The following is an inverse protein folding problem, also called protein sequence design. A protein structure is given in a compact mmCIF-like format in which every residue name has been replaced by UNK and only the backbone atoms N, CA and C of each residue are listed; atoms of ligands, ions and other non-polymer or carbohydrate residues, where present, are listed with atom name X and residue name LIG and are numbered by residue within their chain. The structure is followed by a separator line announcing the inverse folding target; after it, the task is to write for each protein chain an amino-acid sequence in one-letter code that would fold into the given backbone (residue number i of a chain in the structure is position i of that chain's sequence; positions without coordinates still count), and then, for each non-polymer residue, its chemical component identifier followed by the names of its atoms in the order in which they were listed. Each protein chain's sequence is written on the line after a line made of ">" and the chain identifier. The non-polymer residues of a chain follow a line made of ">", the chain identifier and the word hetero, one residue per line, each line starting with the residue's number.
data_IF_294889340596
#
_entry.id   IF_294889340596
#
_cell.length_a   1.000
_cell.length_b   1.000
_cell.length_c   1.000
_cell.angle_alpha   90.00
_cell.angle_beta   90.00
_cell.angle_gamma   90.00
#
_symmetry.space_group_name_H-M   'P 1'
#
loop_
_entity.id
_entity.type
_entity.pdbx_description
1 polymer ?
#
# COMPACT_ATOMS: atom_id res chain seq x y z
N UNK A 1 9.03 -18.00 7.04
CA UNK A 1 9.43 -17.25 7.20
C UNK A 1 8.84 -16.61 7.98
N UNK A 2 7.47 -15.44 7.52
CA UNK A 2 7.17 -14.17 8.40
C UNK A 2 7.11 -14.77 9.77
N UNK A 3 5.95 -15.62 9.84
CA UNK A 3 5.91 -16.07 11.37
C UNK A 3 7.04 -16.33 12.28
N UNK A 4 8.49 -17.35 11.89
CA UNK A 4 9.32 -17.43 12.69
C UNK A 4 10.14 -15.75 12.76
N UNK A 5 9.90 -14.70 12.03
CA UNK A 5 10.50 -13.32 12.29
C UNK A 5 9.62 -12.83 13.40
N UNK A 6 8.43 -12.99 13.64
CA UNK A 6 7.10 -12.12 14.16
C UNK A 6 7.54 -12.34 15.84
N UNK A 7 7.45 -11.48 16.62
CA UNK A 7 8.26 -11.13 17.82
C UNK A 7 6.54 -10.68 18.97
N UNK A 8 6.09 -11.25 19.65
CA UNK A 8 4.93 -11.08 20.62
C UNK A 8 5.78 -10.03 21.51
N UNK A 9 5.24 -8.47 21.57
CA UNK A 9 4.90 -7.52 22.22
C UNK A 9 3.76 -7.39 22.63
N UNK A 10 3.80 -6.33 24.05
CA UNK A 10 2.27 -5.78 24.30
C UNK A 10 1.62 -5.12 23.46
N UNK A 11 1.96 -4.92 21.98
CA UNK A 11 1.28 -3.99 21.42
C UNK A 11 0.84 -5.15 20.19
N UNK A 12 1.14 -6.03 20.32
CA UNK A 12 0.51 -7.70 19.35
C UNK A 12 1.76 -8.22 18.61
N UNK A 13 1.59 -8.15 17.04
CA UNK A 13 3.17 -9.42 16.81
C UNK A 13 3.63 -8.06 15.79
N UNK A 14 5.07 -7.99 16.49
CA UNK A 14 6.16 -6.54 15.62
C UNK A 14 7.10 -7.45 14.66
N UNK A 15 6.71 -7.20 13.38
CA UNK A 15 6.93 -7.93 12.09
C UNK A 15 8.88 -7.08 11.62
N UNK A 16 8.83 -5.57 12.53
CA UNK A 16 9.91 -4.73 12.08
C UNK A 16 11.83 -5.32 11.96
N UNK A 17 11.86 -6.88 11.96
CA UNK A 17 12.99 -7.50 12.50
C UNK A 17 13.62 -7.57 13.43
N UNK A 18 13.94 -8.41 14.14
CA UNK A 18 15.10 -8.79 15.41
C UNK A 18 16.25 -9.24 14.57
N UNK A 19 17.35 -8.35 14.94
CA UNK A 19 18.87 -8.61 14.67
C UNK A 19 19.40 -9.47 15.79
N UNK A 20 20.31 -10.55 15.23
CA UNK A 20 21.21 -11.41 15.94
C UNK A 20 20.69 -12.25 16.93
N UNK A 21 21.59 -12.73 17.97
CA UNK A 21 21.56 -13.83 18.78
C UNK A 21 20.06 -13.07 20.19
N UNK A 22 20.65 -11.71 20.27
CA UNK A 22 19.67 -11.19 20.98
C UNK A 22 18.48 -10.74 19.85
N UNK A 23 17.46 -11.06 20.41
CA UNK A 23 16.12 -11.08 19.83
C UNK A 23 15.61 -9.69 20.22
N UNK A 24 16.45 -8.70 21.23
CA UNK A 24 15.18 -8.15 21.79
C UNK A 24 15.41 -6.67 20.86
N UNK A 25 16.66 -6.24 20.02
CA UNK A 25 16.64 -4.95 19.42
C UNK A 25 15.64 -5.16 18.09
N UNK A 26 15.22 -4.32 17.98
CA UNK A 26 14.42 -3.86 16.91
C UNK A 26 15.16 -2.78 16.07
N UNK A 27 15.78 -3.15 14.33
CA UNK A 27 16.45 -2.24 14.21
C UNK A 27 16.05 -1.04 13.45
N UNK A 28 17.08 -0.22 13.90
CA UNK A 28 16.02 1.36 13.71
C UNK A 28 16.47 1.96 11.95
N UNK A 29 15.28 2.40 11.61
CA UNK A 29 15.41 3.02 10.74
C UNK A 29 14.69 3.02 9.32
N UNK A 30 14.20 4.08 8.76
CA UNK A 30 12.91 4.24 7.58
C UNK A 30 12.15 3.31 6.81
N UNK A 31 13.20 2.23 6.78
CA UNK A 31 12.52 0.74 6.66
C UNK A 31 11.44 0.28 7.58
N UNK A 32 11.65 0.01 8.83
CA UNK A 32 10.94 -0.98 9.63
C UNK A 32 9.21 -0.97 10.13
N UNK A 33 8.59 0.41 9.14
CA UNK A 33 7.18 0.40 9.86
C UNK A 33 7.23 0.30 7.90
N UNK A 34 7.65 -0.07 7.38
CA UNK A 34 7.28 -0.56 5.81
C UNK A 34 7.24 -1.90 5.72
N UNK A 35 8.28 -2.67 5.80
CA UNK A 35 8.39 -4.21 6.20
C UNK A 35 7.29 -4.58 7.08
N UNK A 36 6.89 -4.13 8.36
CA UNK A 36 5.97 -4.42 9.03
C UNK A 36 4.16 -4.66 8.42
N UNK A 37 4.17 -3.17 7.38
CA UNK A 37 3.20 -2.99 6.66
C UNK A 37 2.88 -4.32 5.48
N UNK A 38 3.69 -4.09 4.99
CA UNK A 38 4.22 -5.54 3.61
C UNK A 38 3.72 -6.79 4.25
N UNK A 39 4.75 -6.94 5.59
CA UNK A 39 3.93 -8.57 6.20
C UNK A 39 3.15 -8.66 6.61
N UNK A 40 2.37 -7.60 7.13
CA UNK A 40 0.69 -7.86 7.76
C UNK A 40 -0.32 -7.73 6.56
N UNK A 41 0.13 -7.20 5.10
CA UNK A 41 -0.33 -7.42 4.21
C UNK A 41 -0.36 -8.84 3.70
N UNK A 42 0.85 -8.85 3.28
CA UNK A 42 1.10 -10.63 3.05
C UNK A 42 0.15 -12.25 4.13
N UNK A 43 0.54 -11.54 5.43
CA UNK A 43 -0.33 -12.22 6.06
C UNK A 43 -1.45 -12.21 6.17
N UNK A 44 -2.13 -11.66 6.09
CA UNK A 44 -3.90 -11.38 6.17
C UNK A 44 -4.15 -11.75 4.79
N UNK A 45 -3.46 -11.28 3.90
CA UNK A 45 -3.83 -11.94 2.85
C UNK A 45 -4.21 -13.04 2.14
N UNK A 46 -2.44 -13.90 2.08
CA UNK A 46 -2.59 -15.31 2.72
C UNK A 46 -3.27 -16.14 3.96
N UNK A 47 -4.25 -15.51 4.73
CA UNK A 47 -4.76 -16.34 5.64
C UNK A 47 -6.35 -15.79 5.19
N UNK A 48 -6.78 -15.04 4.51
CA UNK A 48 -7.78 -14.65 3.82
C UNK A 48 -8.55 -15.82 2.80
N UNK A 49 -6.80 -16.05 1.77
CA UNK A 49 -6.92 -16.92 0.56
C UNK A 49 -7.28 -18.72 1.13
N UNK A 50 -6.43 -18.26 2.33
CA UNK A 50 -6.18 -20.03 2.69
C UNK A 50 -6.75 -20.54 4.17
N UNK A 51 -7.48 -19.64 4.87
CA UNK A 51 -7.91 -19.92 5.79
C UNK A 51 -6.85 -20.97 6.92
N UNK A 52 -5.77 -20.73 6.51
CA UNK A 52 -4.83 -21.52 7.53
C UNK A 52 -4.78 -20.54 8.68
N UNK A 53 -5.31 -21.42 9.85
CA UNK A 53 -5.75 -21.07 11.34
C UNK A 53 -4.05 -20.88 11.95
N UNK A 54 -2.96 -21.73 11.47
CA UNK A 54 -1.73 -20.91 11.61
C UNK A 54 -1.09 -19.62 11.22
N UNK A 55 -1.68 -18.86 10.42
CA UNK A 55 -1.86 -17.87 10.09
C UNK A 55 -2.62 -16.59 11.23
N UNK A 56 -3.51 -17.15 11.17
CA UNK A 56 -4.88 -16.26 12.17
C UNK A 56 -4.10 -15.42 13.10
N UNK A 57 -3.59 -15.85 14.11
CA UNK A 57 -2.78 -14.86 15.56
C UNK A 57 -1.70 -13.98 14.71
N UNK A 58 -1.07 -14.52 13.96
CA UNK A 58 0.16 -13.88 13.17
C UNK A 58 -0.32 -12.65 12.26
N UNK A 59 -1.70 -12.64 11.86
CA UNK A 59 -2.30 -11.48 10.67
C UNK A 59 -2.87 -10.63 11.83
N UNK A 60 -3.68 -11.07 12.51
CA UNK A 60 -4.65 -10.55 13.49
C UNK A 60 -3.52 -9.42 14.86
N UNK A 61 -2.38 -10.04 15.23
CA UNK A 61 -1.42 -8.91 15.70
C UNK A 61 -0.66 -8.50 15.31
N UNK A 62 -0.73 -8.39 13.54
CA UNK A 62 0.04 -7.51 12.78
C UNK A 62 -0.77 -6.36 13.10
N UNK A 63 -1.96 -6.58 12.74
CA UNK A 63 -3.06 -5.66 12.48
C UNK A 63 -3.13 -4.55 13.68
N UNK A 64 -3.15 -5.56 15.24
CA UNK A 64 -2.91 -4.80 16.47
C UNK A 64 -2.01 -4.04 16.66
N UNK A 65 -0.52 -4.05 16.32
CA UNK A 65 0.65 -3.45 16.20
C UNK A 65 0.52 -2.49 15.16
N UNK A 66 -0.12 -2.43 14.25
CA UNK A 66 -0.15 -1.12 13.44
C UNK A 66 -1.22 0.00 13.94
N UNK A 67 -2.25 -0.50 14.59
CA UNK A 67 -3.25 0.50 15.28
C UNK A 67 -2.56 0.92 16.89
N UNK A 68 -1.71 0.20 17.04
CA UNK A 68 -1.24 0.67 18.29
C UNK A 68 0.18 1.63 18.24
N UNK A 69 0.41 1.91 17.15
CA UNK A 69 1.73 2.02 16.99
C UNK A 69 1.36 3.61 15.59
N UNK A 70 -0.10 3.71 15.86
CA UNK A 70 -0.19 5.24 15.11
C UNK A 70 0.03 6.60 15.93
N UNK A 71 -0.04 7.52 14.93
CA UNK A 71 0.10 8.94 15.65
C UNK A 71 -1.32 9.40 16.00
N UNK A 72 -1.08 9.90 17.86
CA UNK A 72 -2.59 9.90 18.20
C UNK A 72 -3.58 11.42 17.79
N UNK A 73 -2.38 12.49 17.36
CA UNK A 73 -2.90 13.77 17.34
C UNK A 73 -3.40 14.00 15.67
N UNK A 74 -2.76 14.10 14.79
CA UNK A 74 -2.50 14.21 13.22
C UNK A 74 -3.52 13.14 12.99
N UNK A 75 -2.48 12.01 12.97
CA UNK A 75 -3.28 10.78 12.64
C UNK A 75 -1.89 9.97 11.61
N UNK A 76 -2.06 8.78 11.23
CA UNK A 76 -1.28 7.82 10.61
C UNK A 76 -0.54 7.50 11.11
N UNK A 77 0.73 6.79 10.04
CA UNK A 77 2.17 6.64 10.47
C UNK A 77 3.45 7.05 9.66
N UNK A 78 4.62 7.10 10.46
CA UNK A 78 5.74 7.35 9.86
C UNK A 78 6.41 5.68 10.10
N UNK A 79 8.36 6.59 9.99
CA UNK A 79 9.16 5.39 10.25
C UNK A 79 9.27 5.44 11.67
N UNK A 80 8.97 6.30 13.00
CA UNK A 80 8.49 5.45 14.24
C UNK A 80 7.33 6.07 14.42
N UNK A 81 6.88 5.23 16.05
CA UNK A 81 5.73 4.98 16.44
C UNK A 81 5.70 6.51 16.85
N UNK A 82 3.94 7.22 16.84
CA UNK A 82 3.70 8.57 17.52
C UNK A 82 4.25 9.66 16.32
N UNK A 83 5.58 9.65 15.19
CA UNK A 83 5.79 10.72 14.70
C UNK A 83 4.43 11.10 13.61
N UNK A 84 3.95 12.24 13.28
CA UNK A 84 3.43 12.83 12.32
C UNK A 84 3.17 12.13 11.17
N UNK A 85 2.26 11.64 10.76
CA UNK A 85 1.98 10.85 9.82
C UNK A 85 2.61 11.22 8.35
N UNK A 86 3.06 10.52 7.12
CA UNK A 86 3.44 10.70 6.12
C UNK A 86 2.27 10.02 5.24
N UNK A 87 1.99 10.29 3.90
CA UNK A 87 1.32 9.39 2.58
C UNK A 87 2.12 8.69 2.49
N UNK A 88 3.06 7.93 2.66
CA UNK A 88 3.56 6.75 2.06
C UNK A 88 3.79 5.68 3.14
N UNK A 89 4.09 6.10 4.13
CA UNK A 89 4.14 4.74 5.28
C UNK A 89 2.51 4.61 5.29
N UNK A 90 1.52 5.64 5.84
CA UNK A 90 0.21 5.61 6.01
C UNK A 90 -0.43 4.76 5.07
N UNK A 91 -0.18 4.78 3.52
CA UNK A 91 -0.54 3.92 2.42
C UNK A 91 -0.87 2.88 2.45
N UNK A 92 0.69 2.24 2.49
CA UNK A 92 0.73 0.75 2.97
C UNK A 92 0.19 0.53 4.45
N UNK A 93 0.16 0.79 5.73
CA UNK A 93 -0.60 0.69 6.89
C UNK A 93 -2.55 0.59 6.48
N UNK A 94 -2.53 1.44 5.45
CA UNK A 94 -4.19 1.31 5.27
C UNK A 94 -4.36 0.15 4.31
N UNK A 95 -3.77 0.01 3.31
CA UNK A 95 -3.39 -1.27 2.55
C UNK A 95 -3.67 -2.34 3.53
N UNK A 96 -2.68 -2.64 4.26
CA UNK A 96 -2.56 -3.28 5.60
C UNK A 96 -4.28 -4.12 6.46
N UNK A 97 -4.85 -2.96 6.86
CA UNK A 97 -6.02 -2.93 7.47
C UNK A 97 -6.85 -3.51 6.48
N UNK A 98 -6.85 -2.82 5.54
CA UNK A 98 -7.96 -3.23 4.25
C UNK A 98 -7.94 -4.39 4.11
N UNK A 99 -6.42 -5.48 4.04
CA UNK A 99 -6.53 -7.12 3.91
C UNK A 99 -6.98 -7.32 4.91
N UNK A 100 -6.51 -7.25 6.05
CA UNK A 100 -6.89 -7.84 7.29
C UNK A 100 -8.68 -7.53 7.33
N UNK A 101 -9.24 -6.60 6.87
CA UNK A 101 -10.94 -6.20 7.21
C UNK A 101 -11.28 -7.46 5.77
N UNK A 102 -11.01 -7.45 4.86
CA UNK A 102 -10.97 -8.20 3.56
C UNK A 102 -11.24 -9.96 4.18
N UNK A 103 -9.87 -10.06 4.77
CA UNK A 103 -10.11 -11.49 5.86
C UNK A 103 -10.70 -11.36 6.96
N UNK A 104 -11.85 -10.74 6.88
CA UNK A 104 -12.54 -11.52 8.31
C UNK A 104 -12.13 -11.21 9.70
N UNK A 105 -10.83 -10.75 9.74
CA UNK A 105 -10.20 -10.20 10.71
C UNK A 105 -10.63 -9.12 11.39
N UNK A 106 -10.43 -8.89 12.82
CA UNK A 106 -11.58 -7.87 13.79
C UNK A 106 -10.44 -6.96 14.57
N UNK A 107 -10.63 -5.70 14.41
CA UNK A 107 -10.03 -4.47 15.03
C UNK A 107 -10.69 -3.50 15.05
N UNK A 108 -10.35 -2.28 15.56
CA UNK A 108 -10.77 -1.07 15.73
C UNK A 108 -10.59 -0.44 14.89
N UNK A 109 -11.61 0.63 14.20
CA UNK A 109 -12.05 1.05 13.23
C UNK A 109 -10.98 2.88 13.27
N UNK A 110 -10.14 2.46 14.70
CA UNK A 110 -9.41 4.32 15.26
C UNK A 110 -8.39 3.91 14.13
N UNK A 111 -7.59 2.93 13.03
CA UNK A 111 -6.53 2.89 12.24
C UNK A 111 -7.39 3.78 11.37
N UNK A 112 -8.41 3.33 10.36
CA UNK A 112 -9.60 3.83 9.62
C UNK A 112 -9.41 5.79 9.83
N UNK A 113 -10.07 6.15 10.82
CA UNK A 113 -10.09 7.44 11.24
C UNK A 113 -8.72 8.27 11.50
N UNK A 114 -7.62 7.39 12.10
CA UNK A 114 -6.36 8.29 12.21
C UNK A 114 -5.97 8.36 10.57
N UNK A 115 -6.39 7.62 9.77
CA UNK A 115 -5.82 7.83 8.58
C UNK A 115 -6.97 8.97 7.61
N UNK A 116 -7.84 9.02 7.77
CA UNK A 116 -8.83 10.55 7.25
C UNK A 116 -8.34 11.48 7.82
N UNK A 117 -7.95 11.32 9.11
CA UNK A 117 -7.56 12.54 9.41
C UNK A 117 -5.99 13.48 9.32
N UNK A 118 -4.91 12.05 8.92
CA UNK A 118 -3.70 12.64 7.63
C UNK A 118 -4.09 13.21 6.17
N UNK A 119 -5.20 12.62 5.70
CA UNK A 119 -5.40 12.70 4.61
C UNK A 119 -6.01 13.85 4.87
N UNK A 120 -7.01 14.34 5.63
CA UNK A 120 -7.26 15.61 5.48
C UNK A 120 -6.08 16.89 5.87
N UNK A 121 -5.36 16.52 6.57
CA UNK A 121 -4.00 17.07 7.15
C UNK A 121 -2.96 17.79 6.03
N UNK A 122 -2.98 16.71 5.04
CA UNK A 122 -2.17 16.73 3.84
C UNK A 122 -3.29 16.88 2.29
N UNK A 123 -3.86 17.14 2.50
CA UNK A 123 -4.96 17.47 0.86
C UNK A 123 -4.48 18.70 0.26
N UNK A 124 -4.45 18.65 -0.82
CA UNK A 124 -4.59 20.15 -1.49
C UNK A 124 -6.09 19.90 -2.49
N UNK A 125 -6.61 21.02 -2.92
CA UNK A 125 -7.67 21.14 -3.97
C UNK A 125 -8.47 19.89 -3.68
N UNK A 126 -9.00 20.53 -2.55
CA UNK A 126 -10.25 19.67 -2.03
C UNK A 126 -10.05 18.28 -1.64
N UNK A 127 -8.85 17.72 -2.15
CA UNK A 127 -8.63 16.15 -2.01
C UNK A 127 -8.15 15.27 -3.06
N UNK A 128 -8.39 16.15 -4.42
CA UNK A 128 -7.56 15.73 -5.24
C UNK A 128 -6.57 15.58 -5.51
N UNK A 129 -5.48 16.17 -4.60
CA UNK A 129 -4.29 16.37 -4.73
C UNK A 129 -3.55 15.90 -2.98
N UNK A 130 -2.57 15.51 -2.85
CA UNK A 130 -2.13 15.26 -1.57
C UNK A 130 -0.41 15.47 -1.44
N UNK A 131 -0.26 15.80 -0.05
CA UNK A 131 1.33 16.64 0.07
C UNK A 131 1.95 15.41 0.82
N UNK A 132 3.31 14.98 0.99
CA UNK A 132 3.86 14.05 1.60
C UNK A 132 3.57 14.13 3.20
N UNK A 133 3.69 15.70 3.86
CA UNK A 133 3.27 15.45 5.11
C UNK A 133 2.33 17.18 5.04
N UNK A 134 2.08 17.25 6.14
CA UNK A 134 0.84 18.05 6.28
C UNK A 134 1.91 19.50 5.69
N UNK A 135 0.98 20.41 5.34
CA UNK A 135 1.73 21.52 5.19
C UNK A 135 2.32 21.91 3.92
N UNK A 136 2.52 20.60 3.39
CA UNK A 136 3.27 20.04 2.12
C UNK A 136 2.72 20.68 0.18
N UNK A 137 3.66 20.92 -0.28
CA UNK A 137 3.23 20.69 -1.72
C UNK A 137 2.41 19.52 -2.57
N UNK A 138 1.74 19.13 -3.59
CA UNK A 138 1.32 17.74 -3.94
C UNK A 138 2.32 17.00 -4.76
N UNK A 139 3.05 16.28 -5.11
CA UNK A 139 3.44 14.99 -5.81
C UNK A 139 2.37 13.89 -6.81
N UNK A 140 2.71 13.59 -7.65
CA UNK A 140 1.78 12.72 -8.30
C UNK A 140 1.65 11.40 -7.29
N UNK A 141 3.29 10.98 -7.10
CA UNK A 141 3.20 10.00 -6.21
C UNK A 141 2.39 9.78 -5.25
N UNK A 142 2.61 11.18 -4.54
CA UNK A 142 1.68 11.23 -3.40
C UNK A 142 0.30 11.27 -3.33
N UNK A 143 -0.31 11.94 -4.10
CA UNK A 143 -1.77 12.61 -4.50
C UNK A 143 -1.93 10.80 -5.08
N UNK A 144 -1.76 9.79 -5.64
CA UNK A 144 -1.87 8.69 -5.86
C UNK A 144 -2.01 7.59 -4.72
N UNK A 145 -1.05 8.06 -3.82
CA UNK A 145 -1.36 7.07 -2.24
C UNK A 145 -2.46 7.78 -2.14
N UNK A 146 -2.89 9.07 -1.77
CA UNK A 146 -4.28 9.50 -0.89
C UNK A 146 -5.43 9.52 -1.67
N UNK A 147 -5.86 9.36 -3.04
CA UNK A 147 -6.57 9.08 -3.61
C UNK A 147 -7.03 7.78 -3.31
N UNK A 148 -5.74 6.68 -3.79
CA UNK A 148 -6.17 5.27 -3.53
C UNK A 148 -6.52 5.14 -1.83
N UNK A 149 -6.16 5.61 -0.96
CA UNK A 149 -6.67 5.51 0.44
C UNK A 149 -8.01 5.87 0.81
N UNK A 150 -8.31 7.24 -0.05
CA UNK A 150 -9.88 7.55 0.04
C UNK A 150 -10.61 6.13 -0.66
N UNK A 151 -10.32 5.90 -1.66
CA UNK A 151 -11.02 4.66 -2.59
C UNK A 151 -10.96 3.49 -1.28
N UNK A 152 -9.82 2.89 -0.37
CA UNK A 152 -10.21 2.02 0.47
C UNK A 152 -11.39 2.11 1.71
N UNK A 153 -11.47 4.08 2.11
CA UNK A 153 -12.10 4.47 3.07
C UNK A 153 -13.39 4.67 2.52
N UNK A 154 -13.98 4.60 1.43
CA UNK A 154 -15.34 4.61 1.05
C UNK A 154 -15.66 5.76 -0.17
N UNK A 155 -15.02 6.38 -0.63
CA UNK A 155 -15.25 7.36 -1.70
C UNK A 155 -15.46 6.79 -3.10
N UNK A 156 -16.50 6.44 -3.65
CA UNK A 156 -16.78 5.83 -4.34
C UNK A 156 -16.21 6.42 -5.97
N UNK A 157 -16.38 5.26 -7.25
CA UNK A 157 -15.50 5.94 -8.33
C UNK A 157 -16.22 7.32 -9.19
N UNK A 158 -17.86 7.60 -8.79
CA UNK A 158 -18.57 8.79 -9.51
C UNK A 158 -18.24 9.82 -8.01
N UNK A 159 -17.31 10.04 -6.93
CA UNK A 159 -16.75 10.18 -6.16
C UNK A 159 -15.96 11.57 -6.98
N UNK A 160 -16.61 13.16 -7.06
CA UNK A 160 -16.61 14.40 -8.06
C UNK A 160 -14.70 14.50 -7.87
N UNK A 161 -14.06 14.40 -6.69
CA UNK A 161 -12.47 15.06 -6.31
C UNK A 161 -12.01 13.89 -6.98
N UNK A 162 -12.60 12.27 -6.66
CA UNK A 162 -11.39 11.29 -6.73
C UNK A 162 -11.50 11.71 -8.08
N UNK A 163 -12.61 11.78 -9.36
CA UNK A 163 -12.37 11.86 -10.36
C UNK A 163 -11.41 12.94 -10.89
N UNK A 164 -11.70 13.77 -10.42
CA UNK A 164 -10.74 14.80 -10.70
C UNK A 164 -9.21 14.67 -10.34
N UNK A 165 -8.96 14.08 -9.35
CA UNK A 165 -7.65 13.58 -8.92
C UNK A 165 -6.81 12.71 -9.80
N UNK A 166 -7.80 11.56 -10.34
CA UNK A 166 -7.53 10.29 -11.35
C UNK A 166 -7.55 11.03 -12.60
N UNK A 167 -8.19 12.52 -13.02
CA UNK A 167 -8.01 12.97 -14.20
C UNK A 167 -6.65 13.63 -14.32
N UNK A 168 -6.15 14.21 -13.36
CA UNK A 168 -4.80 14.62 -13.54
C UNK A 168 -3.53 13.58 -13.56
N UNK A 169 -3.70 12.64 -12.48
CA UNK A 169 -2.61 11.62 -12.89
C UNK A 169 -2.61 10.87 -14.03
N UNK A 170 -4.03 10.84 -14.89
CA UNK A 170 -4.26 9.91 -16.01
C UNK A 170 -3.15 10.78 -16.99
N UNK A 171 -3.64 11.99 -17.06
CA UNK A 171 -2.86 13.29 -17.85
C UNK A 171 -1.69 13.02 -17.66
N UNK A 172 -0.61 12.90 -16.67
CA UNK A 172 0.70 12.65 -16.16
C UNK A 172 1.23 11.76 -16.74
N UNK A 173 -0.38 10.26 -17.01
CA UNK A 173 0.68 9.48 -17.48
C UNK A 173 1.58 8.32 -16.58
N UNK A 174 1.73 7.10 -17.23
CA UNK A 174 3.18 6.09 -16.56
C UNK A 174 4.63 7.28 -16.55
N UNK A 175 5.01 6.88 -15.70
CA UNK A 175 6.50 7.59 -15.41
C UNK A 175 7.77 6.24 -15.31
N UNK A 176 8.48 6.30 -16.27
CA UNK A 176 9.06 4.96 -16.78
C UNK A 176 10.73 5.04 -15.12
N UNK A 177 10.46 5.83 -14.83
CA UNK A 177 11.33 6.24 -13.52
C UNK A 177 10.99 6.26 -12.27
N UNK A 178 9.46 6.00 -12.11
CA UNK A 178 9.16 5.85 -10.81
C UNK A 178 7.88 4.71 -10.52
N UNK A 179 8.16 4.08 -10.56
CA UNK A 179 7.43 2.26 -10.06
C UNK A 179 7.02 2.46 -9.36
N UNK A 180 7.36 3.20 -7.93
CA UNK A 180 6.41 3.09 -6.86
C UNK A 180 5.13 4.30 -7.06
N UNK A 181 4.88 5.37 -7.99
CA UNK A 181 3.98 6.16 -8.71
C UNK A 181 3.10 5.08 -9.24
N UNK A 182 4.10 4.69 -9.78
CA UNK A 182 2.85 3.32 -11.03
C UNK A 182 2.36 2.38 -10.39
N UNK A 183 2.65 1.88 -9.38
CA UNK A 183 1.93 1.08 -8.43
C UNK A 183 0.56 1.21 -8.24
N UNK A 184 1.03 2.47 -7.73
CA UNK A 184 -0.30 3.27 -6.84
C UNK A 184 -1.36 3.99 -8.01
N UNK A 185 -1.06 4.74 -8.87
CA UNK A 185 -1.88 5.05 -10.17
C UNK A 185 -2.48 4.33 -10.68
N UNK A 186 -1.56 2.68 -11.19
CA UNK A 186 -2.56 1.87 -11.80
C UNK A 186 -3.79 1.36 -11.22
N UNK A 187 -3.18 1.16 -9.81
CA UNK A 187 -4.76 0.88 -8.66
C UNK A 187 -5.90 1.57 -8.97
N UNK A 188 -5.92 3.03 -8.62
CA UNK A 188 -6.79 3.72 -8.92
C UNK A 188 -7.08 3.52 -10.33
N UNK A 189 -6.29 3.94 -11.58
CA UNK A 189 -6.54 4.13 -12.44
C UNK A 189 -7.66 2.30 -12.99
N UNK A 190 -7.58 1.02 -12.43
CA UNK A 190 -7.69 0.23 -12.80
C UNK A 190 -9.03 -0.64 -11.95
N UNK A 191 -9.24 0.61 -10.97
CA UNK A 191 -10.65 0.83 -10.30
C UNK A 191 -11.69 1.23 -10.72
N UNK A 192 -11.05 2.58 -11.32
CA UNK A 192 -12.08 3.80 -12.29
C UNK A 192 -12.64 2.79 -13.64
N UNK A 193 -11.34 2.00 -13.98
CA UNK A 193 -12.13 1.08 -15.12
C UNK A 193 -12.31 2.05 -16.03
N UNK A 194 -12.87 1.22 -17.42
CA UNK A 194 -13.33 1.90 -18.82
C UNK A 194 -12.27 2.57 -19.54
N UNK A 195 -12.05 3.56 -20.19
CA UNK A 195 -10.83 3.78 -21.27
C UNK A 195 -9.83 4.03 -20.68
N UNK A 196 -10.11 5.10 -19.78
CA UNK A 196 -8.66 5.45 -18.62
C UNK A 196 -8.39 4.09 -18.16
N UNK A 197 -8.65 2.81 -17.55
CA UNK A 197 -7.82 1.75 -17.41
C UNK A 197 -7.36 1.19 -18.46
N UNK A 198 -8.05 1.40 -19.46
CA UNK A 198 -7.62 0.23 -21.09
C UNK A 198 -5.90 1.32 -21.41
N UNK A 199 -6.03 2.53 -21.87
CA UNK A 199 -4.94 3.50 -22.13
C UNK A 199 -4.00 3.07 -21.31
N UNK A 200 -3.83 3.15 -19.84
CA UNK A 200 -3.22 2.98 -18.71
C UNK A 200 -2.57 1.55 -18.66
N UNK A 201 -3.48 0.90 -19.09
CA UNK A 201 -3.08 -0.46 -18.87
C UNK A 201 -2.20 -1.09 -20.02
N UNK A 202 -2.56 -0.23 -21.10
CA UNK A 202 -1.81 -0.83 -22.21
C UNK A 202 -0.11 -0.32 -22.02
N UNK A 203 0.09 0.94 -22.43
CA UNK A 203 1.47 1.81 -21.86
C UNK A 203 1.91 0.85 -21.02
N UNK A 204 1.57 0.34 -19.32
CA UNK A 204 2.00 -0.15 -18.63
C UNK A 204 2.64 -1.48 -18.72
N UNK A 205 1.48 -2.57 -19.27
CA UNK A 205 1.73 -3.61 -19.77
C UNK A 205 2.59 -3.94 -20.77
N UNK A 206 2.65 -3.33 -21.78
CA UNK A 206 3.89 -3.31 -22.79
C UNK A 206 5.13 -2.76 -22.98
N UNK A 207 5.39 -1.61 -21.50
CA UNK A 207 6.49 -1.12 -20.99
C UNK A 207 7.35 -2.40 -20.24
N UNK A 208 6.75 -2.73 -19.24
CA UNK A 208 6.68 -3.33 -18.28
C UNK A 208 7.49 -5.41 -19.34
N UNK A 209 6.37 -5.79 -20.05
CA UNK A 209 6.73 -6.79 -20.29
C UNK A 209 7.99 -6.75 -21.51
N UNK A 210 8.62 -5.68 -21.89
CA UNK A 210 9.29 -5.67 -22.81
C UNK A 210 10.51 -5.17 -22.13
N UNK A 211 10.39 -4.51 -21.03
CA UNK A 211 12.07 -4.44 -20.08
C UNK A 211 12.23 -5.47 -19.28
N UNK A 212 11.01 -6.42 -19.10
CA UNK A 212 11.91 -7.75 -18.17
C UNK A 212 12.84 -8.36 -19.15
N UNK A 213 13.83 -8.33 -18.03
CA UNK A 213 15.43 -9.12 -17.74
C UNK A 213 14.68 -10.52 -18.79
N UNK A 214 15.26 -11.30 -19.76
CA UNK A 214 15.21 -12.41 -20.88
C UNK A 214 16.28 -13.58 -20.51
N UNK A 215 17.60 -13.05 -19.78
CA UNK A 215 18.67 -14.06 -20.18
C UNK A 215 19.59 -13.33 -18.81
N UNK A 216 20.62 -14.63 -18.49
CA UNK A 216 21.23 -14.47 -17.34
C UNK A 216 20.88 -14.33 -15.51
N UNK A 217 21.42 -14.47 -14.71
CA UNK A 217 21.42 -14.45 -13.03
C UNK A 217 19.89 -13.71 -12.88
N UNK A 218 19.72 -12.62 -13.41
CA UNK A 218 18.59 -11.26 -13.24
C UNK A 218 17.34 -11.78 -14.06
N UNK A 219 17.37 -12.91 -14.64
CA UNK A 219 15.76 -13.33 -15.37
C UNK A 219 14.93 -13.46 -14.45
N UNK A 220 13.85 -12.90 -15.33
CA UNK A 220 12.47 -12.59 -14.58
C UNK A 220 12.38 -11.39 -13.80
N UNK A 221 13.41 -10.44 -13.73
CA UNK A 221 13.27 -9.47 -13.00
C UNK A 221 13.20 -8.09 -13.46
N UNK A 222 13.17 -6.60 -13.39
CA UNK A 222 13.59 -5.66 -13.71
C UNK A 222 15.01 -5.05 -13.24
N UNK A 223 15.66 -3.92 -13.89
CA UNK A 223 16.36 -3.23 -14.08
C UNK A 223 15.95 -1.85 -12.70
N UNK A 224 16.83 -1.57 -12.15
CA UNK A 224 16.62 -0.34 -10.97
C UNK A 224 16.23 1.17 -12.00
N UNK A 225 15.08 1.63 -12.18
CA UNK A 225 14.89 2.78 -12.58
C UNK A 225 14.39 3.81 -11.43
N UNK A 226 13.63 3.34 -10.46
CA UNK A 226 13.58 4.13 -9.46
C UNK A 226 14.19 4.67 -8.38
N UNK A 227 13.98 5.99 -7.76
CA UNK A 227 14.97 6.92 -7.06
C UNK A 227 14.95 6.34 -5.70
N UNK A 228 14.01 5.12 -5.43
CA UNK A 228 13.74 4.81 -4.23
C UNK A 228 14.87 3.07 -4.47
N UNK A 229 15.51 3.11 -5.53
CA UNK A 229 15.90 1.88 -5.61
C UNK A 229 17.23 1.85 -5.01
N UNK A 230 18.34 3.28 -4.66
CA UNK A 230 19.21 3.22 -4.62
C UNK A 230 18.89 2.10 -2.94
N UNK A 231 18.25 1.51 -2.15
CA UNK A 231 17.73 1.49 -0.88
C UNK A 231 17.03 0.15 -1.46
N UNK A 232 16.14 0.16 -1.81
CA UNK A 232 14.89 -0.92 -2.11
C UNK A 232 16.10 -2.74 -3.02
N UNK A 233 16.58 -1.82 -3.92
CA UNK A 233 17.48 -2.58 -5.39
C UNK A 233 16.39 -3.25 -6.07
N UNK A 234 16.99 -4.30 -6.83
CA UNK A 234 16.37 -4.69 -8.12
C UNK A 234 14.97 -5.81 -7.05
N UNK A 235 14.97 -6.25 -6.05
CA UNK A 235 13.80 -6.81 -5.60
C UNK A 235 12.89 -5.74 -5.42
N UNK A 236 12.91 -4.51 -4.74
CA UNK A 236 11.90 -3.55 -4.88
C UNK A 236 11.21 -3.14 -6.05
N UNK A 237 12.63 -2.93 -6.95
CA UNK A 237 11.98 -2.91 -8.35
C UNK A 237 11.27 -3.82 -9.17
N UNK A 238 11.67 -5.03 -9.02
CA UNK A 238 10.80 -6.44 -9.75
C UNK A 238 9.68 -6.99 -8.51
N UNK A 239 9.18 -6.47 -7.62
CA UNK A 239 8.06 -6.52 -6.88
C UNK A 239 7.13 -5.61 -6.77
N UNK A 240 7.31 -4.16 -7.32
CA UNK A 240 6.19 -3.81 -7.77
C UNK A 240 6.04 -3.68 -9.39
N UNK A 241 7.22 -4.11 -9.97
CA UNK A 241 6.73 -3.98 -11.68
C UNK A 241 5.78 -5.61 -11.42
N UNK A 242 6.07 -6.69 -10.82
CA UNK A 242 5.03 -7.86 -10.78
C UNK A 242 3.67 -6.98 -9.65
N UNK A 243 3.81 -6.65 -8.93
CA UNK A 243 2.42 -6.13 -8.21
C UNK A 243 1.45 -5.21 -9.04
N UNK A 244 1.96 -4.54 -10.25
CA UNK A 244 1.62 -3.56 -10.81
C UNK A 244 1.17 -4.64 -12.27
N UNK A 245 1.25 -5.31 -12.71
CA UNK A 245 1.30 -6.07 -13.66
C UNK A 245 0.19 -7.03 -13.06
N UNK A 246 -0.26 -7.45 -11.95
CA UNK A 246 -1.40 -8.45 -11.47
C UNK A 246 -2.90 -7.59 -10.90
N UNK A 247 -2.69 -6.38 -11.09
CA UNK A 247 -3.49 -5.42 -10.43
C UNK A 247 -5.21 -6.06 -10.45
N UNK A 248 -5.43 -6.62 -12.22
CA UNK A 248 -6.40 -7.08 -11.94
C UNK A 248 -6.76 -8.19 -12.38
N UNK A 249 -5.50 -8.65 -11.64
CA UNK A 249 -5.64 -10.91 -10.85
C UNK A 249 -5.96 -10.33 -9.71
N UNK A 250 -5.23 -9.84 -8.90
CA UNK A 250 -5.22 -9.49 -7.32
C UNK A 250 -6.46 -8.45 -6.75
N UNK A 251 -6.85 -7.75 -7.34
CA UNK A 251 -7.69 -6.93 -7.03
C UNK A 251 -9.10 -6.88 -7.82
N UNK A 252 -10.09 -7.48 -7.27
CA UNK A 252 -11.17 -6.80 -7.67
C UNK A 252 -12.00 -5.61 -7.70
N UNK A 253 -12.24 -5.14 -8.59
CA UNK A 253 -12.40 -3.61 -8.44
C UNK A 253 -13.69 -3.35 -7.40
N UNK A 254 -13.04 -2.52 -6.32
CA UNK A 254 -13.75 -2.09 -5.27
C UNK A 254 -15.08 -2.11 -5.55
N UNK A 255 -15.77 -1.67 -6.41
CA UNK A 255 -16.97 -1.60 -7.17
C UNK A 255 -17.87 -2.61 -7.84
N UNK A 256 -17.04 -3.47 -7.83
CA UNK A 256 -17.67 -4.75 -8.25
C UNK A 256 -18.65 -5.34 -7.15
N UNK A 257 -20.14 -4.81 -7.59
CA UNK A 257 -21.42 -5.49 -7.01
C UNK A 257 -20.88 -6.91 -6.21
N UNK A 258 -21.08 -6.90 -4.67
CA UNK A 258 -21.52 -8.31 -4.74
C UNK A 258 -22.35 -9.25 -5.56
N UNK A 259 -21.81 -9.82 -6.55
CA UNK A 259 -22.73 -10.89 -7.63
C UNK A 259 -22.84 -12.20 -6.74
N UNK A 260 -23.19 -11.62 -5.22
CA UNK A 260 -23.68 -13.20 -4.33
C UNK A 260 -24.03 -12.47 -3.35
N UNK A 261 -25.74 -13.01 -3.72
CA UNK A 261 -26.61 -12.88 -2.20
C UNK A 261 -27.62 -12.28 -2.25
N UNK A 262 -28.45 -11.98 -3.25
CA UNK A 262 -29.95 -11.65 -2.51
C UNK A 262 -30.13 -13.00 -1.87
N UNK A 263 -30.52 -12.63 -0.77
CA UNK A 263 -31.53 -13.97 -0.24
C UNK A 263 -32.05 -12.87 1.33
#
# INVERSE_FOLDING_TARGET
>A
FLISQGAEVREGIDFRGRTGADKTEVPGGNHVMYAHALAAIALCEAYGMTRDRTLRTHAQGSLEFIIRNRNREVGGWRYKPEEVGDLSVTGWMVMALKSGQTAGLRFSDIGFTTSEDLLDACQRNEGSQYGYLPGQGPKSSTSAIGLLCRMYLGWGREHPVLRQGASLLSQTGPSKENIYYNYYATQIMHHLGGNVWTAWNEDMREWLVKTQVRSGPETGSWDTTDPHSNRGGRLYQTCLSVMTLEVYYRHLPLYQVRAFGEK
#
